data_IF_884574122575
#
_entry.id   IF_884574122575
#
_cell.length_a   1.000
_cell.length_b   1.000
_cell.length_c   1.000
_cell.angle_alpha   90.00
_cell.angle_beta   90.00
_cell.angle_gamma   90.00
#
_symmetry.space_group_name_H-M   'P 1'
#
loop_
_entity.id
_entity.type
_entity.pdbx_description
1 polymer ?
#
# COMPACT_ATOMS: atom_id res chain seq x y z
N UNK A 1 -10.29 -14.37 35.04
CA UNK A 1 -9.69 -12.86 34.91
C UNK A 1 -8.25 -13.24 33.68
N UNK A 2 -9.12 -13.07 32.62
CA UNK A 2 -8.02 -13.50 31.44
C UNK A 2 -8.67 -12.40 30.15
N UNK A 3 -9.16 -10.63 30.52
CA UNK A 3 -9.40 -10.00 29.04
C UNK A 3 -9.34 -8.83 29.56
N UNK A 4 -7.94 -8.16 30.24
CA UNK A 4 -7.64 -6.86 30.14
C UNK A 4 -6.30 -6.75 29.11
N UNK A 5 -5.44 -7.88 28.91
CA UNK A 5 -4.23 -7.27 28.31
C UNK A 5 -4.22 -7.13 26.89
N UNK A 6 -5.09 -7.36 25.54
CA UNK A 6 -5.58 -6.65 24.54
C UNK A 6 -6.03 -5.56 23.75
N UNK A 7 -6.58 -4.40 25.21
CA UNK A 7 -6.33 -3.50 24.53
C UNK A 7 -5.46 -2.35 24.65
N UNK A 8 -4.37 -2.68 25.00
CA UNK A 8 -2.97 -2.04 25.57
C UNK A 8 -2.19 -1.68 24.34
N UNK A 9 -2.45 -2.06 23.01
CA UNK A 9 -1.27 -2.29 21.98
C UNK A 9 -2.53 -1.31 20.30
N UNK A 10 -3.81 -0.96 20.59
CA UNK A 10 -4.42 -0.06 19.48
C UNK A 10 -3.70 0.99 19.81
N UNK A 11 -3.61 1.51 18.49
CA UNK A 11 -3.15 2.86 18.50
C UNK A 11 -4.58 3.80 18.42
N UNK A 12 -4.12 4.85 19.09
CA UNK A 12 -5.83 5.90 19.41
C UNK A 12 -6.50 6.03 18.27
N UNK A 13 -6.01 5.91 16.90
CA UNK A 13 -6.30 6.78 15.78
C UNK A 13 -6.66 5.34 14.68
N UNK A 14 -7.34 5.64 14.07
CA UNK A 14 -7.61 4.83 12.36
C UNK A 14 -6.43 5.15 11.89
N UNK A 15 -5.77 3.66 11.26
CA UNK A 15 -4.89 3.16 10.16
C UNK A 15 -5.07 3.04 8.70
N UNK A 16 -4.64 3.63 7.92
CA UNK A 16 -4.78 3.68 6.57
C UNK A 16 -4.43 3.05 5.75
N UNK A 17 -3.94 2.34 4.60
CA UNK A 17 -3.40 1.96 3.71
C UNK A 17 -3.83 2.87 2.23
N UNK A 18 -2.23 3.11 1.86
CA UNK A 18 -2.31 4.51 1.02
C UNK A 18 -2.76 3.00 -0.30
N UNK A 19 -3.45 3.27 -1.28
CA UNK A 19 -3.68 2.83 -2.81
C UNK A 19 -4.11 3.09 -3.80
N UNK A 20 -3.45 2.83 -5.01
CA UNK A 20 -3.74 3.04 -5.90
C UNK A 20 -3.93 1.86 -7.31
N UNK A 21 -5.00 1.56 -8.39
CA UNK A 21 -4.90 1.06 -8.86
C UNK A 21 -4.49 0.33 -9.96
N UNK A 22 -4.17 -0.71 -9.97
CA UNK A 22 -3.17 -1.32 -11.28
C UNK A 22 -3.41 -1.16 -12.80
N UNK A 23 -4.32 -0.14 -13.04
CA UNK A 23 -4.70 0.52 -14.24
C UNK A 23 -3.45 1.58 -14.50
N UNK A 24 -3.20 2.24 -13.46
CA UNK A 24 -1.97 3.86 -13.86
C UNK A 24 -0.89 3.57 -14.74
N UNK A 25 -0.15 4.41 -15.63
CA UNK A 25 0.66 4.03 -16.15
C UNK A 25 2.16 4.13 -14.61
N UNK A 26 3.07 3.71 -14.89
CA UNK A 26 4.22 3.44 -13.99
C UNK A 26 5.27 4.96 -13.63
N UNK A 27 4.68 5.98 -14.60
CA UNK A 27 4.94 7.27 -14.64
C UNK A 27 4.11 7.90 -13.61
N UNK A 28 2.66 7.87 -13.53
CA UNK A 28 1.65 8.23 -12.93
C UNK A 28 1.98 7.54 -11.57
N UNK A 29 2.13 6.30 -11.34
CA UNK A 29 2.44 5.54 -9.83
C UNK A 29 3.90 5.91 -9.39
N UNK A 30 4.94 6.44 -9.95
CA UNK A 30 5.83 7.21 -9.52
C UNK A 30 5.23 8.57 -8.99
N UNK A 31 4.15 9.64 -9.07
CA UNK A 31 3.80 10.05 -8.38
C UNK A 31 2.57 9.77 -7.17
N UNK A 32 1.78 9.12 -7.06
CA UNK A 32 1.02 8.16 -6.08
C UNK A 32 2.27 7.90 -5.26
N UNK A 33 3.39 7.43 -5.21
CA UNK A 33 4.46 7.11 -3.82
C UNK A 33 5.16 8.14 -3.62
N UNK A 34 5.46 9.36 -4.22
CA UNK A 34 5.96 10.74 -3.69
C UNK A 34 4.74 11.38 -3.23
N UNK A 35 3.42 11.10 -3.32
CA UNK A 35 2.53 11.99 -2.65
C UNK A 35 2.12 11.11 -1.28
N UNK A 36 2.38 9.64 -1.51
CA UNK A 36 2.66 8.36 -0.21
C UNK A 36 3.49 9.12 0.74
N UNK A 37 4.88 9.24 0.38
CA UNK A 37 6.36 9.49 1.15
C UNK A 37 6.23 11.19 1.62
N UNK A 38 5.74 12.16 0.60
CA UNK A 38 5.07 13.66 1.65
C UNK A 38 3.92 13.07 2.58
N UNK A 39 3.12 12.74 2.73
CA UNK A 39 2.02 12.59 3.27
C UNK A 39 2.52 11.47 4.86
N UNK A 40 3.80 10.96 4.91
CA UNK A 40 4.77 9.90 5.49
C UNK A 40 5.10 10.68 6.14
N UNK A 41 5.80 11.63 5.57
CA UNK A 41 6.96 12.91 6.30
C UNK A 41 5.89 14.05 6.96
N UNK A 42 4.92 14.40 6.29
CA UNK A 42 4.25 15.81 6.97
C UNK A 42 3.30 15.15 8.02
N UNK A 43 3.06 13.95 8.14
CA UNK A 43 2.18 13.44 8.98
C UNK A 43 3.01 11.82 9.41
N UNK A 44 3.83 11.73 10.14
CA UNK A 44 4.53 10.50 10.63
C UNK A 44 4.00 9.35 11.19
N UNK A 45 2.93 9.75 12.31
CA UNK A 45 1.96 9.15 12.58
C UNK A 45 0.98 8.48 12.07
N UNK A 46 0.73 8.74 10.50
CA UNK A 46 0.06 8.51 9.54
C UNK A 46 0.63 8.06 8.49
N UNK A 47 -0.31 7.15 7.86
CA UNK A 47 0.46 6.97 6.77
C UNK A 47 0.12 4.97 7.33
N UNK A 48 -1.02 4.20 6.49
CA UNK A 48 -1.52 3.13 6.15
C UNK A 48 -2.28 2.94 4.92
N UNK A 49 -3.12 3.26 4.60
CA UNK A 49 -3.49 3.35 3.53
C UNK A 49 -4.75 2.76 3.30
N UNK A 50 -5.27 3.36 2.59
CA UNK A 50 -6.38 2.85 1.48
C UNK A 50 -7.97 3.36 1.68
N UNK A 51 -8.57 4.35 1.18
CA UNK A 51 -9.62 3.91 0.30
C UNK A 51 -9.76 5.22 -0.45
N UNK A 52 -9.88 5.46 -1.59
CA UNK A 52 -9.82 6.58 -2.55
C UNK A 52 -9.58 8.10 -2.04
N UNK A 53 -9.20 8.70 -3.35
CA UNK A 53 -8.85 9.95 -3.60
C UNK A 53 -9.61 10.80 -2.53
N UNK A 54 -10.76 10.53 -1.89
CA UNK A 54 -11.77 11.24 -0.89
C UNK A 54 -11.23 10.66 0.86
N UNK A 55 -10.70 9.72 0.61
CA UNK A 55 -10.06 9.85 2.00
C UNK A 55 -9.22 10.78 2.52
N UNK A 56 -8.11 10.89 1.51
CA UNK A 56 -6.88 11.68 1.71
C UNK A 56 -7.04 13.26 1.67
N UNK A 57 -8.23 13.26 1.02
CA UNK A 57 -8.37 14.56 1.25
C UNK A 57 -9.49 14.90 2.81
N UNK A 58 -9.79 13.99 3.19
CA UNK A 58 -10.57 13.93 4.41
C UNK A 58 -9.20 13.73 5.53
N UNK A 59 -8.72 13.11 5.41
CA UNK A 59 -7.24 12.66 6.24
C UNK A 59 -6.45 14.27 6.16
N UNK A 60 -6.07 14.50 5.31
CA UNK A 60 -5.68 16.26 5.34
C UNK A 60 -6.20 16.97 5.96
N UNK A 61 -7.86 16.91 6.15
CA UNK A 61 -8.71 17.66 7.05
C UNK A 61 -8.54 17.83 8.13
N UNK A 62 -8.42 16.42 8.70
CA UNK A 62 -8.73 15.83 9.84
C UNK A 62 -7.40 15.54 10.73
N UNK A 63 -6.37 16.12 10.29
CA UNK A 63 -4.91 16.18 11.31
C UNK A 63 -5.06 14.76 11.92
N UNK A 64 -5.63 13.58 12.00
CA UNK A 64 -5.48 12.29 12.62
C UNK A 64 -5.33 11.33 12.34
N UNK A 65 -5.26 10.77 11.07
CA UNK A 65 -5.20 9.52 10.50
C UNK A 65 -3.79 8.89 10.24
N UNK A 66 -3.61 7.79 10.60
CA UNK A 66 -2.42 6.98 10.81
C UNK A 66 -2.66 5.82 9.87
N UNK A 67 -1.20 5.99 8.55
CA UNK A 67 -0.93 5.23 7.85
C UNK A 67 0.11 3.59 7.95
N UNK A 68 -0.20 2.62 7.31
CA UNK A 68 0.57 1.70 7.74
C UNK A 68 1.14 0.71 6.66
N UNK A 69 1.01 1.07 5.32
CA UNK A 69 1.53 0.46 4.03
C UNK A 69 0.99 1.36 3.04
N UNK A 70 1.39 0.79 1.73
CA UNK A 70 1.69 1.62 0.54
C UNK A 70 1.14 -0.11 -0.47
N UNK A 71 -0.29 0.33 -1.33
CA UNK A 71 -0.61 -1.28 -1.75
C UNK A 71 -1.20 -0.59 -3.47
N UNK A 72 -1.12 -1.73 -4.19
CA UNK A 72 -1.90 -1.60 -5.56
C UNK A 72 -2.85 -2.92 -5.64
N UNK A 73 -4.01 -2.02 -6.22
CA UNK A 73 -5.49 -2.97 -6.02
C UNK A 73 -5.53 -3.38 -7.65
N UNK A 74 -6.85 -4.04 -7.82
CA UNK A 74 -7.84 -4.27 -9.03
C UNK A 74 -7.53 -6.11 -9.28
N UNK A 75 -8.83 -6.05 -10.07
CA UNK A 75 -8.55 -7.17 -10.59
C UNK A 75 -7.72 -7.54 -11.24
N UNK A 76 -7.20 -8.89 -11.04
CA UNK A 76 -5.86 -9.46 -12.08
C UNK A 76 -6.39 -9.65 -13.33
N UNK A 77 -7.21 -10.03 -13.57
CA UNK A 77 -7.94 -10.54 -14.91
C UNK A 77 -7.93 -9.12 -16.09
N UNK A 78 -8.36 -7.80 -15.50
CA UNK A 78 -8.20 -6.87 -16.32
C UNK A 78 -7.43 -5.84 -16.18
N UNK A 79 -6.23 -5.79 -15.20
CA UNK A 79 -5.20 -5.01 -14.53
C UNK A 79 -3.71 -5.20 -15.40
N UNK A 80 -2.94 -4.42 -14.82
CA UNK A 80 -1.50 -4.64 -15.30
C UNK A 80 -1.16 -5.52 -14.13
N UNK A 81 -0.11 -6.24 -14.61
CA UNK A 81 0.72 -7.20 -13.70
C UNK A 81 1.74 -6.34 -12.96
N UNK A 82 2.04 -6.79 -11.73
CA UNK A 82 2.90 -6.03 -10.49
C UNK A 82 4.06 -5.70 -11.00
N UNK A 83 4.85 -6.67 -12.25
CA UNK A 83 5.82 -6.12 -12.84
C UNK A 83 6.16 -5.18 -13.32
N UNK A 84 4.91 -5.18 -13.97
CA UNK A 84 4.94 -3.44 -15.19
C UNK A 84 5.27 -2.20 -13.89
N UNK A 85 5.42 -2.50 -12.54
CA UNK A 85 5.31 -1.39 -11.51
C UNK A 85 6.88 -1.63 -10.75
N UNK A 86 7.69 -2.67 -11.24
CA UNK A 86 8.71 -3.00 -10.65
C UNK A 86 9.80 -1.89 -10.45
N UNK A 87 10.22 -0.76 -11.56
CA UNK A 87 11.23 0.52 -11.05
C UNK A 87 10.36 1.12 -10.80
N UNK A 88 8.98 1.95 -10.27
CA UNK A 88 8.66 2.59 -9.92
C UNK A 88 8.84 2.06 -8.10
N UNK A 89 8.35 0.93 -8.08
CA UNK A 89 7.94 0.18 -6.65
C UNK A 89 9.67 0.36 -6.01
N UNK A 90 10.90 -0.06 -6.49
CA UNK A 90 11.75 0.12 -6.74
C UNK A 90 12.54 1.18 -5.92
N UNK A 91 12.45 2.46 -6.63
CA UNK A 91 12.49 3.79 -6.80
C UNK A 91 12.18 3.83 -4.93
N UNK A 92 10.37 3.43 -5.00
CA UNK A 92 10.26 4.21 -3.71
C UNK A 92 10.30 3.32 -2.43
N UNK A 93 11.04 2.22 -2.62
CA UNK A 93 11.80 1.68 -1.58
C UNK A 93 13.22 2.56 -1.14
N UNK A 94 13.61 3.07 -1.96
CA UNK A 94 15.05 3.38 -2.10
C UNK A 94 14.75 5.10 -1.81
N UNK A 95 13.41 5.85 -2.07
CA UNK A 95 13.32 7.40 -1.56
C UNK A 95 13.01 6.96 0.10
N UNK A 96 12.33 6.03 0.42
CA UNK A 96 11.87 5.48 1.60
C UNK A 96 13.47 5.76 2.63
N UNK A 97 14.30 4.84 1.88
CA UNK A 97 15.39 4.99 2.58
C UNK A 97 15.91 6.42 3.11
N UNK A 98 16.32 6.81 1.63
CA UNK A 98 16.88 8.32 1.68
C UNK A 98 16.55 9.15 2.69
N UNK A 99 15.26 9.28 3.08
CA UNK A 99 14.11 10.30 3.96
C UNK A 99 14.25 9.68 5.55
N UNK A 100 14.35 8.11 5.89
CA UNK A 100 14.56 8.12 6.75
C UNK A 100 13.14 7.14 7.23
N UNK A 101 12.18 6.67 6.41
CA UNK A 101 10.97 6.66 6.72
C UNK A 101 10.89 5.05 6.29
N UNK A 102 10.04 4.52 7.28
CA UNK A 102 9.25 2.93 6.48
C UNK A 102 7.82 2.67 5.87
N UNK A 103 7.66 2.41 4.65
CA UNK A 103 6.41 2.32 4.51
C UNK A 103 6.41 0.85 3.73
N UNK A 104 5.63 -0.23 4.41
CA UNK A 104 5.68 -1.48 3.98
C UNK A 104 4.71 -1.65 2.60
N UNK A 105 5.24 -2.36 1.89
CA UNK A 105 4.34 -3.32 1.11
C UNK A 105 2.82 -3.96 1.69
N UNK A 106 1.76 -3.64 1.13
CA UNK A 106 0.71 -4.28 1.74
C UNK A 106 -0.28 -4.62 0.26
N UNK A 107 0.39 -5.57 -0.62
CA UNK A 107 -0.08 -5.89 -2.10
C UNK A 107 -1.74 -6.27 -2.11
N UNK A 108 -2.53 -6.46 -2.67
CA UNK A 108 -3.43 -7.29 -3.66
C UNK A 108 -2.73 -8.30 -4.59
N UNK A 109 -3.12 -9.53 -4.16
CA UNK A 109 -2.58 -10.27 -5.24
C UNK A 109 -2.78 -11.73 -5.31
N UNK A 110 -3.66 -12.12 -6.71
CA UNK A 110 -4.29 -13.47 -6.24
C UNK A 110 -5.88 -12.92 -6.37
N UNK A 111 -6.60 -12.22 -6.56
CA UNK A 111 -7.74 -11.40 -7.36
C UNK A 111 -7.74 -12.09 -8.59
N UNK A 112 -7.96 -12.91 -8.76
CA UNK A 112 -8.23 -13.59 -10.08
C UNK A 112 -9.14 -14.45 -10.11
N UNK A 113 -9.80 -14.85 -11.55
CA UNK A 113 -11.35 -16.02 -12.04
C UNK A 113 -10.19 -16.71 -12.19
N UNK A 114 -9.32 -16.54 -12.76
CA UNK A 114 -8.26 -17.57 -13.78
C UNK A 114 -7.26 -18.46 -13.08
N UNK A 115 -7.39 -19.62 -13.34
CA UNK A 115 -6.37 -20.73 -12.62
C UNK A 115 -5.24 -21.14 -13.62
N UNK A 116 -3.81 -20.96 -12.85
CA UNK A 116 -2.47 -21.02 -14.01
C UNK A 116 -2.47 -20.38 -14.51
N UNK A 117 -2.57 -18.96 -14.72
CA UNK A 117 -2.55 -17.68 -15.75
C UNK A 117 -1.08 -16.89 -15.14
N UNK A 118 -1.04 -16.03 -15.90
CA UNK A 118 -0.08 -14.90 -15.38
C UNK A 118 -0.51 -13.81 -14.32
N UNK A 119 -1.95 -14.23 -14.02
CA UNK A 119 -2.10 -13.51 -12.59
C UNK A 119 -1.46 -13.75 -11.86
N UNK A 120 -1.05 -15.32 -11.61
CA UNK A 120 -0.58 -16.07 -10.30
C UNK A 120 0.66 -15.32 -10.47
N UNK A 121 1.54 -14.67 -11.58
CA UNK A 121 2.71 -14.62 -10.97
C UNK A 121 3.21 -12.99 -10.31
N UNK A 122 1.33 -12.53 -9.74
CA UNK A 122 1.58 -11.41 -8.69
C UNK A 122 1.89 -11.83 -7.47
N UNK A 123 1.76 -13.21 -7.35
CA UNK A 123 1.86 -13.39 -5.87
C UNK A 123 3.30 -13.33 -5.65
N UNK A 124 4.20 -14.27 -6.44
CA UNK A 124 5.59 -14.17 -6.31
C UNK A 124 6.17 -13.15 -6.61
N UNK A 125 5.73 -12.32 -7.14
CA UNK A 125 6.15 -10.84 -7.68
C UNK A 125 5.88 -9.45 -6.17
N UNK A 126 4.42 -9.85 -5.72
CA UNK A 126 4.72 -9.23 -4.16
C UNK A 126 5.02 -9.99 -2.89
N UNK A 127 5.66 -11.32 -2.75
CA UNK A 127 6.57 -12.24 -2.10
C UNK A 127 7.90 -11.40 -2.25
N UNK A 128 8.14 -11.44 -3.59
CA UNK A 128 9.58 -10.65 -4.05
C UNK A 128 9.89 -9.64 -3.50
N UNK A 129 9.41 -8.66 -4.04
CA UNK A 129 9.16 -7.16 -3.35
C UNK A 129 9.08 -6.85 -2.30
N UNK A 130 8.87 -8.26 -0.89
CA UNK A 130 8.76 -8.23 0.72
C UNK A 130 7.65 -7.60 1.32
N UNK A 131 6.35 -7.73 0.49
CA UNK A 131 5.28 -7.37 1.04
C UNK A 131 4.81 -7.88 2.41
N UNK A 132 4.44 -7.34 3.31
CA UNK A 132 4.05 -7.74 4.72
C UNK A 132 2.69 -8.28 4.66
N UNK A 133 1.66 -7.89 3.80
CA UNK A 133 0.55 -8.74 3.77
C UNK A 133 -0.11 -9.15 2.57
N UNK A 134 -1.02 -9.87 2.13
CA UNK A 134 -1.10 -9.82 0.98
C UNK A 134 -3.12 -10.02 0.68
N UNK A 135 -3.65 -9.04 0.24
CA UNK A 135 -4.95 -9.15 -0.02
C UNK A 135 -5.39 -9.88 -1.02
N UNK A 136 -6.55 -11.12 -1.06
CA UNK A 136 -6.59 -12.49 -1.61
C UNK A 136 -5.98 -13.20 -1.49
N UNK A 137 -5.04 -13.80 -2.45
CA UNK A 137 -4.19 -14.73 -2.00
C UNK A 137 -4.52 -16.22 -2.87
#
# INVERSE_FOLDING_TARGET
MASRSLRANRPPFPQIIYCTIKIVTPEELEWYTEDCLALKMEFPDLIAGSYHIFVIALSRSLNRIISVGFDLVGPEDTTKPIVDYLVPLLRFKDRQKEVGVDIPFIFHAGETLGDGTAADDNLYDAILLGTKRIGHG
#
